data_IF_206581898386
#
_entry.id   IF_206581898386
#
_cell.length_a   1.000
_cell.length_b   1.000
_cell.length_c   1.000
_cell.angle_alpha   90.00
_cell.angle_beta   90.00
_cell.angle_gamma   90.00
#
_symmetry.space_group_name_H-M   'P 1'
#
loop_
_entity.id
_entity.type
_entity.pdbx_description
1 polymer ?
#
# COMPACT_ATOMS: atom_id res chain seq x y z
N UNK A 1 9.40 -49.92 -7.58
CA UNK A 1 8.30 -51.44 -8.07
C UNK A 1 9.00 -52.47 -7.17
N UNK A 2 10.20 -52.77 -7.34
CA UNK A 2 10.82 -54.14 -6.43
C UNK A 2 10.55 -53.83 -5.24
N UNK A 3 10.91 -52.66 -4.23
CA UNK A 3 11.55 -52.76 -3.24
C UNK A 3 9.82 -52.50 -1.91
N UNK A 4 8.66 -52.13 -2.91
CA UNK A 4 7.15 -51.71 -2.90
C UNK A 4 6.36 -52.92 -2.49
N UNK A 5 6.71 -54.51 -3.42
CA UNK A 5 7.00 -55.65 -3.57
C UNK A 5 7.11 -56.26 -2.47
N UNK A 6 8.36 -56.58 -1.66
CA UNK A 6 9.15 -57.14 -0.81
C UNK A 6 8.33 -56.44 0.49
N UNK A 7 8.31 -55.59 0.31
CA UNK A 7 8.00 -54.77 1.85
C UNK A 7 6.25 -55.06 1.57
N UNK A 8 5.57 -55.03 0.92
CA UNK A 8 3.82 -55.56 0.78
C UNK A 8 3.94 -57.08 0.99
N UNK A 9 4.70 -58.46 0.26
CA UNK A 9 4.86 -59.31 1.21
C UNK A 9 4.85 -60.24 2.09
N UNK A 10 6.18 -58.99 2.75
CA UNK A 10 6.28 -59.02 4.04
C UNK A 10 5.15 -59.03 4.88
N UNK A 11 4.63 -57.87 5.04
CA UNK A 11 3.36 -57.66 5.36
C UNK A 11 2.20 -58.20 5.74
N UNK A 12 2.17 -58.88 4.30
CA UNK A 12 1.25 -60.22 4.19
C UNK A 12 1.57 -61.62 5.28
N UNK A 13 2.69 -61.79 5.17
CA UNK A 13 3.60 -63.26 5.62
C UNK A 13 3.27 -63.30 7.24
N UNK A 14 3.57 -61.84 7.60
CA UNK A 14 3.77 -61.89 8.79
C UNK A 14 1.95 -61.58 9.39
N UNK A 15 0.83 -61.14 8.77
CA UNK A 15 -0.60 -61.48 8.92
C UNK A 15 -1.05 -62.49 8.62
N UNK A 16 -0.51 -63.30 7.87
CA UNK A 16 -0.86 -64.96 7.56
C UNK A 16 -0.49 -65.86 8.74
N UNK A 17 0.79 -65.94 9.38
CA UNK A 17 1.78 -66.61 10.15
C UNK A 17 0.25 -67.04 11.11
N UNK A 18 -0.31 -66.04 12.29
CA UNK A 18 -0.79 -66.59 12.90
C UNK A 18 -2.37 -67.39 12.44
N UNK A 19 -2.59 -66.96 11.50
CA UNK A 19 -3.89 -67.73 11.13
C UNK A 19 -2.87 -68.74 10.44
N UNK A 20 -2.00 -69.39 10.27
CA UNK A 20 -1.41 -70.68 9.86
C UNK A 20 -1.00 -71.39 11.08
N UNK A 21 -0.93 -71.18 11.96
CA UNK A 21 -0.65 -71.94 13.36
C UNK A 21 -1.87 -72.06 13.78
N UNK A 22 -3.07 -71.17 14.18
CA UNK A 22 -4.24 -71.77 14.17
C UNK A 22 -4.67 -73.08 12.91
N UNK A 23 -4.92 -72.77 11.79
CA UNK A 23 -4.81 -73.76 11.17
C UNK A 23 -4.41 -75.23 11.42
N UNK A 24 -2.82 -75.29 11.75
CA UNK A 24 -2.11 -76.31 11.89
C UNK A 24 -2.37 -77.11 13.20
N UNK A 25 -3.07 -75.99 14.38
CA UNK A 25 -3.53 -76.40 15.60
C UNK A 25 -4.99 -77.19 15.37
N UNK A 26 -5.45 -76.71 14.43
CA UNK A 26 -6.57 -77.30 14.17
C UNK A 26 -6.58 -79.35 13.08
N UNK A 27 -5.79 -78.90 12.51
CA UNK A 27 -5.22 -80.07 11.81
C UNK A 27 -4.42 -81.66 12.52
N UNK A 28 -4.09 -80.65 13.70
CA UNK A 28 -3.30 -81.63 14.25
C UNK A 28 -4.09 -82.82 15.29
N UNK A 29 -5.88 -82.81 15.21
CA UNK A 29 -6.64 -83.28 15.97
C UNK A 29 -7.79 -84.28 15.28
N UNK A 30 -7.59 -84.04 13.58
CA UNK A 30 -8.37 -85.19 13.24
C UNK A 30 -8.50 -85.08 11.54
N UNK A 31 -8.11 -85.91 11.14
CA UNK A 31 -8.13 -86.74 9.82
C UNK A 31 -9.51 -85.73 8.86
N UNK A 32 -9.07 -84.99 8.48
CA UNK A 32 -10.59 -84.43 7.49
C UNK A 32 -9.35 -84.17 6.15
N UNK A 33 -9.00 -84.97 5.14
CA UNK A 33 -8.32 -84.52 3.83
C UNK A 33 -8.98 -83.18 3.02
N UNK A 34 -8.74 -81.93 3.54
CA UNK A 34 -8.85 -80.55 2.74
C UNK A 34 -8.11 -80.86 1.52
N UNK A 35 -8.75 -81.06 0.29
CA UNK A 35 -8.25 -81.11 -0.26
C UNK A 35 -7.44 -80.16 -0.72
N UNK A 36 -6.00 -80.62 -1.40
CA UNK A 36 -5.00 -79.10 -1.35
C UNK A 36 -5.91 -78.12 -2.52
N UNK A 37 -6.35 -78.40 -3.62
CA UNK A 37 -6.71 -77.71 -4.59
C UNK A 37 -7.96 -76.68 -3.90
N UNK A 38 -8.57 -76.30 -2.90
CA UNK A 38 -9.77 -75.99 -2.24
C UNK A 38 -8.61 -75.17 -1.52
N UNK A 39 -7.59 -75.44 -0.95
CA UNK A 39 -6.57 -74.43 -0.05
C UNK A 39 -5.81 -73.61 -1.28
N UNK A 40 -5.45 -74.16 -2.29
CA UNK A 40 -5.33 -73.42 -3.45
C UNK A 40 -5.99 -72.37 -3.99
N UNK A 41 -7.16 -72.33 -3.98
CA UNK A 41 -8.57 -71.81 -4.25
C UNK A 41 -8.81 -70.91 -3.34
N UNK A 42 -8.78 -71.05 -2.57
CA UNK A 42 -8.82 -70.20 -1.08
C UNK A 42 -7.61 -69.24 -1.19
N UNK A 43 -6.52 -69.58 -1.45
CA UNK A 43 -5.04 -68.45 -1.30
C UNK A 43 -5.60 -67.99 -2.63
N UNK A 44 -6.03 -67.93 -3.76
CA UNK A 44 -6.40 -67.35 -4.98
C UNK A 44 -6.91 -66.36 -4.79
N UNK A 45 -8.06 -67.08 -4.25
CA UNK A 45 -9.16 -66.06 -3.99
C UNK A 45 -9.36 -65.49 -2.74
N UNK A 46 -8.20 -65.26 -1.96
CA UNK A 46 -7.83 -64.60 -0.73
C UNK A 46 -6.38 -63.16 -1.19
N UNK A 47 -5.81 -63.91 -2.06
CA UNK A 47 -4.57 -63.30 -2.75
C UNK A 47 -5.61 -62.41 -4.04
N UNK A 48 -6.26 -62.58 -4.92
CA UNK A 48 -6.78 -61.15 -5.59
C UNK A 48 -8.25 -60.34 -5.09
N UNK A 49 -8.87 -60.64 -3.99
CA UNK A 49 -9.13 -59.52 -2.63
C UNK A 49 -8.26 -58.93 -2.32
N UNK A 50 -6.71 -59.20 -2.02
CA UNK A 50 -6.18 -58.51 -1.32
C UNK A 50 -5.50 -57.35 -2.27
N UNK A 51 -5.45 -58.06 -3.57
CA UNK A 51 -4.74 -56.89 -4.59
C UNK A 51 -5.50 -56.27 -5.22
N UNK A 52 -7.28 -56.53 -5.29
CA UNK A 52 -8.65 -55.51 -5.66
C UNK A 52 -8.75 -54.93 -4.13
N UNK A 53 -8.68 -54.92 -3.00
CA UNK A 53 -8.76 -54.25 -1.73
C UNK A 53 -7.29 -53.37 -1.51
N UNK A 54 -5.95 -53.30 -2.38
CA UNK A 54 -5.26 -52.17 -2.57
C UNK A 54 -5.30 -51.51 -3.41
N UNK A 55 -5.82 -51.71 -4.99
CA UNK A 55 -5.81 -51.19 -6.07
C UNK A 55 -7.79 -49.81 -5.70
N UNK A 56 -8.42 -50.93 -5.72
CA UNK A 56 -10.07 -50.40 -5.58
C UNK A 56 -10.36 -50.03 -3.86
N UNK A 57 -11.91 -49.33 -4.03
CA UNK A 57 -12.32 -49.65 -2.95
C UNK A 57 -13.50 -48.86 -3.16
N UNK A 58 -14.54 -49.69 -2.06
CA UNK A 58 -16.05 -49.42 -2.55
C UNK A 58 -16.29 -47.99 -1.94
N UNK A 59 -16.91 -47.44 -3.21
CA UNK A 59 -17.39 -46.04 -2.92
C UNK A 59 -18.51 -45.95 -3.93
N UNK A 60 -19.26 -44.76 -4.08
CA UNK A 60 -20.30 -44.64 -4.42
C UNK A 60 -20.46 -43.34 -5.37
N UNK A 61 -21.18 -43.65 -6.78
CA UNK A 61 -21.40 -42.37 -8.02
C UNK A 61 -22.48 -41.34 -7.57
N UNK A 62 -21.69 -40.31 -7.12
CA UNK A 62 -23.15 -39.33 -6.75
C UNK A 62 -23.41 -38.94 -8.55
N UNK A 63 -24.98 -38.82 -7.96
CA UNK A 63 -25.59 -37.94 -9.36
C UNK A 63 -26.54 -37.19 -8.64
N UNK A 64 -26.64 -35.96 -9.39
CA UNK A 64 -27.65 -34.69 -9.14
C UNK A 64 -28.39 -34.42 -10.43
N UNK A 65 -29.68 -34.73 -10.07
CA UNK A 65 -30.93 -34.95 -11.14
C UNK A 65 -30.18 -35.45 -12.32
N UNK A 66 -30.13 -36.77 -11.72
CA UNK A 66 -29.84 -37.75 -12.89
C UNK A 66 -28.20 -37.87 -13.54
N UNK A 67 -27.79 -36.99 -13.37
CA UNK A 67 -26.32 -36.23 -14.04
C UNK A 67 -24.90 -36.96 -13.29
N UNK A 68 -24.19 -37.94 -13.69
CA UNK A 68 -23.23 -38.40 -12.84
C UNK A 68 -22.27 -37.58 -12.51
N UNK A 69 -21.76 -36.54 -11.42
CA UNK A 69 -20.90 -36.02 -11.16
C UNK A 69 -19.34 -36.84 -10.38
N UNK A 70 -19.40 -37.79 -9.94
CA UNK A 70 -17.92 -38.12 -9.86
C UNK A 70 -17.96 -39.20 -8.54
N UNK A 71 -17.74 -39.79 -7.59
CA UNK A 71 -17.44 -40.92 -6.91
C UNK A 71 -16.77 -40.40 -5.80
N UNK A 72 -17.46 -40.76 -4.29
CA UNK A 72 -17.23 -40.83 -3.01
C UNK A 72 -16.83 -41.81 -2.32
N UNK A 73 -16.44 -42.14 -1.14
CA UNK A 73 -16.00 -43.05 -0.34
C UNK A 73 -17.26 -43.16 0.67
N UNK A 74 -17.95 -42.23 0.80
CA UNK A 74 -18.98 -42.22 1.62
C UNK A 74 -20.03 -41.23 1.31
N UNK A 75 -21.59 -41.53 1.39
CA UNK A 75 -22.53 -40.36 0.59
C UNK A 75 -22.56 -38.47 1.47
N UNK A 76 -21.82 -39.05 3.05
CA UNK A 76 -21.80 -38.04 4.16
C UNK A 76 -20.44 -36.77 3.32
N UNK A 77 -19.33 -37.53 2.70
CA UNK A 77 -18.26 -36.77 1.97
C UNK A 77 -18.74 -35.74 0.96
N UNK A 78 -20.06 -35.82 -0.06
CA UNK A 78 -20.61 -34.95 -0.53
C UNK A 78 -21.74 -34.53 0.02
N UNK A 79 -22.26 -34.61 0.96
CA UNK A 79 -23.48 -34.16 2.26
C UNK A 79 -22.23 -32.93 2.62
N UNK A 80 -21.20 -33.11 3.64
CA UNK A 80 -20.68 -31.91 4.38
C UNK A 80 -19.94 -30.98 2.43
N UNK A 81 -19.85 -31.52 1.37
CA UNK A 81 -19.35 -30.38 0.32
C UNK A 81 -20.45 -29.66 0.18
N UNK A 82 -21.98 -29.99 -0.20
CA UNK A 82 -23.21 -29.74 -0.09
C UNK A 82 -23.51 -28.33 0.71
N UNK A 83 -23.31 -28.88 1.53
CA UNK A 83 -23.64 -27.51 3.43
C UNK A 83 -22.67 -26.63 3.41
N UNK A 84 -21.30 -27.14 3.01
CA UNK A 84 -19.93 -26.50 2.81
C UNK A 84 -20.18 -25.38 1.51
N UNK A 85 -21.41 -25.46 0.57
CA UNK A 85 -21.24 -24.76 -0.93
C UNK A 85 -22.54 -24.16 -0.71
N UNK A 86 -23.46 -24.30 0.10
CA UNK A 86 -24.45 -23.84 1.01
C UNK A 86 -24.30 -22.45 1.74
N UNK A 87 -23.81 -22.95 3.00
CA UNK A 87 -23.22 -22.20 3.90
C UNK A 87 -22.13 -20.41 3.27
N UNK A 88 -21.42 -21.38 2.00
CA UNK A 88 -20.44 -19.95 1.45
C UNK A 88 -21.30 -19.40 0.65
N UNK A 89 -22.26 -20.24 0.03
CA UNK A 89 -23.23 -19.44 -0.88
C UNK A 89 -24.07 -17.97 -0.25
N UNK A 90 -24.65 -18.54 1.13
CA UNK A 90 -25.34 -17.76 1.61
C UNK A 90 -24.91 -16.64 2.19
N UNK A 91 -23.34 -16.57 2.59
CA UNK A 91 -22.66 -15.90 3.26
C UNK A 91 -22.28 -15.01 1.98
N UNK A 92 -21.83 -15.00 0.25
CA UNK A 92 -22.18 -14.34 -0.56
C UNK A 92 -23.12 -13.57 -1.18
N UNK A 93 -24.16 -14.31 -1.00
CA UNK A 93 -25.09 -13.64 -1.62
C UNK A 93 -26.09 -13.29 -0.89
N UNK A 94 -25.75 -13.32 0.65
CA UNK A 94 -26.26 -12.52 1.98
C UNK A 94 -27.66 -12.96 2.27
N UNK A 95 -28.27 -14.20 1.32
CA UNK A 95 -29.42 -14.02 1.70
C UNK A 95 -29.88 -16.00 1.98
N UNK A 96 -30.44 -16.73 3.07
CA UNK A 96 -30.23 -17.83 3.03
C UNK A 96 -30.30 -18.84 1.78
N UNK A 97 -29.11 -19.40 1.16
CA UNK A 97 -29.19 -20.27 -0.07
C UNK A 97 -29.65 -21.70 0.24
N UNK A 98 -30.17 -22.70 -0.27
CA UNK A 98 -30.37 -23.86 -0.69
C UNK A 98 -30.25 -24.65 -1.72
N UNK A 99 -29.35 -25.47 -2.29
CA UNK A 99 -29.42 -25.95 -3.48
C UNK A 99 -30.82 -27.09 -3.61
N UNK A 100 -31.18 -26.72 -4.71
CA UNK A 100 -32.49 -27.40 -5.18
C UNK A 100 -31.54 -28.51 -6.32
N UNK A 101 -32.10 -30.19 -6.30
CA UNK A 101 -31.28 -31.10 -6.44
C UNK A 101 -31.66 -32.27 -5.99
N UNK A 102 -32.56 -33.58 -6.96
CA UNK A 102 -32.08 -34.88 -6.29
C UNK A 102 -30.52 -35.29 -6.63
N UNK A 103 -30.20 -35.45 -4.93
CA UNK A 103 -28.65 -36.67 -5.04
C UNK A 103 -29.17 -37.48 -4.51
N UNK A 104 -28.79 -38.67 -5.69
CA UNK A 104 -28.49 -40.16 -5.62
C UNK A 104 -27.21 -40.99 -5.14
N UNK A 105 -27.24 -41.77 -4.96
CA UNK A 105 -25.70 -42.73 -4.24
C UNK A 105 -25.72 -44.19 -4.73
N UNK A 106 -25.13 -44.41 -5.70
CA UNK A 106 -24.87 -46.01 -6.36
C UNK A 106 -23.53 -46.48 -6.17
N UNK A 107 -24.00 -47.54 -5.59
CA UNK A 107 -22.95 -48.12 -5.01
C UNK A 107 -22.14 -48.56 -6.23
N UNK A 108 -20.72 -48.46 -5.84
CA UNK A 108 -19.28 -48.75 -6.84
C UNK A 108 -18.50 -49.13 -6.33
N UNK A 109 -17.78 -50.04 -7.20
CA UNK A 109 -16.13 -50.12 -6.48
C UNK A 109 -15.13 -49.54 -7.46
N UNK A 110 -14.36 -48.45 -7.26
CA UNK A 110 -13.78 -47.44 -7.57
C UNK A 110 -11.97 -47.79 -7.87
N UNK A 111 -11.37 -47.30 -8.66
CA UNK A 111 -9.60 -47.22 -8.16
C UNK A 111 -9.63 -45.76 -7.34
N UNK A 112 -8.54 -46.16 -5.89
CA UNK A 112 -8.28 -45.19 -5.16
C UNK A 112 -7.97 -43.89 -5.99
N UNK A 113 -7.03 -44.06 -6.96
CA UNK A 113 -6.81 -42.92 -7.59
C UNK A 113 -7.19 -42.33 -8.23
N UNK A 114 -8.71 -42.96 -8.56
CA UNK A 114 -9.83 -41.83 -9.11
C UNK A 114 -10.87 -41.52 -8.54
N UNK A 115 -10.45 -41.61 -6.85
CA UNK A 115 -12.31 -41.28 -6.27
C UNK A 115 -11.70 -39.51 -6.56
N UNK A 116 -13.27 -38.73 -6.90
CA UNK A 116 -13.05 -37.51 -7.37
C UNK A 116 -12.37 -36.58 -6.41
N UNK A 117 -12.20 -35.81 -6.51
CA UNK A 117 -11.34 -34.81 -5.55
C UNK A 117 -12.25 -33.72 -4.95
N UNK A 118 -12.80 -33.48 -3.89
CA UNK A 118 -13.70 -32.52 -3.42
C UNK A 118 -13.64 -31.25 -3.04
N UNK A 119 -12.92 -30.84 -4.56
CA UNK A 119 -12.63 -29.40 -4.64
C UNK A 119 -13.46 -29.53 -6.01
N UNK A 120 -13.71 -30.30 -7.04
CA UNK A 120 -14.07 -30.59 -7.98
C UNK A 120 -15.40 -30.89 -7.73
N UNK A 121 -16.38 -31.36 -6.74
CA UNK A 121 -17.18 -31.34 -6.38
C UNK A 121 -18.10 -29.58 -6.11
N UNK A 122 -16.94 -28.92 -5.08
CA UNK A 122 -17.51 -27.65 -4.44
C UNK A 122 -17.22 -26.61 -5.89
N UNK A 123 -16.24 -26.93 -6.90
CA UNK A 123 -16.64 -26.21 -8.20
C UNK A 123 -17.16 -26.27 -9.06
N UNK A 124 -17.89 -27.45 -9.19
CA UNK A 124 -19.00 -28.17 -9.85
C UNK A 124 -20.57 -27.24 -9.18
N UNK A 125 -20.64 -27.51 -8.18
CA UNK A 125 -21.95 -27.12 -6.75
C UNK A 125 -21.80 -25.34 -7.52
N UNK A 126 -20.79 -24.83 -7.12
CA UNK A 126 -20.62 -23.60 -7.44
C UNK A 126 -21.11 -22.61 -8.93
N UNK A 127 -20.68 -23.16 -9.54
CA UNK A 127 -21.00 -23.28 -11.19
C UNK A 127 -22.21 -23.62 -11.14
N UNK A 128 -23.25 -24.12 -10.57
CA UNK A 128 -23.93 -24.38 -10.75
C UNK A 128 -24.96 -23.39 -10.44
N UNK A 129 -24.88 -22.03 -9.19
CA UNK A 129 -25.26 -21.24 -8.79
C UNK A 129 -25.32 -20.18 -10.00
N UNK A 130 -26.87 -19.81 -10.54
CA UNK A 130 -26.34 -18.68 -11.74
C UNK A 130 -26.09 -17.34 -10.74
N UNK A 131 -26.36 -17.37 -9.69
CA UNK A 131 -26.45 -16.01 -8.66
C UNK A 131 -24.73 -15.59 -8.56
N UNK A 132 -24.19 -16.60 -8.77
CA UNK A 132 -22.38 -16.78 -8.17
C UNK A 132 -21.51 -16.92 -9.21
N UNK A 133 -20.45 -16.19 -9.67
CA UNK A 133 -19.05 -16.56 -10.37
C UNK A 133 -18.07 -16.36 -9.83
N UNK A 134 -17.03 -17.17 -10.64
CA UNK A 134 -15.92 -16.44 -10.28
C UNK A 134 -15.38 -15.63 -10.18
N UNK A 135 -14.92 -14.80 -9.69
CA UNK A 135 -14.19 -13.43 -10.16
C UNK A 135 -12.88 -13.26 -9.85
N UNK A 136 -11.92 -12.37 -10.08
CA UNK A 136 -10.99 -11.44 -9.57
C UNK A 136 -11.74 -10.40 -8.94
N UNK A 137 -10.47 -10.44 -7.24
CA UNK A 137 -11.22 -9.29 -6.48
C UNK A 137 -9.87 -8.71 -6.05
N UNK A 138 -10.16 -7.18 -6.24
CA UNK A 138 -9.51 -6.06 -5.72
C UNK A 138 -9.68 -5.67 -4.35
N UNK A 139 -8.55 -5.67 -3.50
CA UNK A 139 -8.95 -5.63 -2.08
C UNK A 139 -7.26 -4.30 -1.94
N UNK A 140 -7.78 -3.59 -0.97
CA UNK A 140 -6.65 -2.02 -0.62
C UNK A 140 -6.84 -2.53 1.05
N UNK A 141 -5.60 -2.33 1.35
CA UNK A 141 -5.85 -2.73 3.46
C UNK A 141 -6.77 -3.40 3.91
N UNK A 142 -7.44 -4.56 2.86
CA UNK A 142 -8.48 -5.44 3.40
C UNK A 142 -9.94 -4.54 2.42
N UNK A 143 -10.33 -3.48 2.55
CA UNK A 143 -11.53 -3.30 2.00
C UNK A 143 -11.25 -3.48 0.39
N UNK A 144 -12.58 -4.14 -0.13
CA UNK A 144 -13.18 -4.13 -0.93
C UNK A 144 -13.12 -2.95 -2.29
N UNK A 145 -12.39 -2.92 -3.29
CA UNK A 145 -12.38 -1.46 -4.43
C UNK A 145 -13.35 -2.69 -5.44
N UNK A 146 -13.13 -4.08 -5.99
CA UNK A 146 -14.04 -4.24 -7.11
C UNK A 146 -13.90 -5.49 -7.53
N UNK A 147 -14.26 -6.29 -8.12
CA UNK A 147 -13.77 -7.57 -9.04
C UNK A 147 -14.01 -7.14 -10.60
N UNK A 148 -13.12 -8.40 -11.17
CA UNK A 148 -13.69 -8.47 -12.59
C UNK A 148 -13.54 -9.91 -12.95
N UNK A 149 -13.90 -10.11 -14.60
CA UNK A 149 -13.48 -11.54 -14.92
C UNK A 149 -12.12 -11.79 -15.22
N UNK A 150 -11.90 -11.12 -15.31
CA UNK A 150 -9.94 -11.16 -15.56
C UNK A 150 -9.25 -10.08 -14.90
N UNK A 151 -7.59 -11.07 -14.43
CA UNK A 151 -6.81 -10.16 -13.72
C UNK A 151 -6.32 -9.04 -14.35
N UNK A 152 -6.39 -8.62 -15.68
CA UNK A 152 -5.69 -8.13 -16.67
C UNK A 152 -6.12 -6.54 -16.18
N UNK A 153 -7.37 -6.95 -16.28
CA UNK A 153 -8.59 -5.72 -15.92
C UNK A 153 -7.82 -5.00 -14.66
N UNK A 154 -7.96 -5.82 -13.84
CA UNK A 154 -7.78 -4.71 -12.51
C UNK A 154 -6.47 -4.84 -12.16
N UNK A 155 -5.13 -4.80 -12.62
CA UNK A 155 -3.92 -4.93 -13.08
C UNK A 155 -4.04 -3.57 -13.83
N UNK A 156 -4.82 -3.00 -15.36
CA UNK A 156 -4.97 -2.45 -15.55
C UNK A 156 -5.39 -0.63 -14.98
N UNK A 157 -5.84 -1.31 -13.94
CA UNK A 157 -6.77 -0.28 -12.88
C UNK A 157 -5.60 0.47 -12.39
N UNK A 158 -4.60 -0.16 -11.46
CA UNK A 158 -3.35 -0.20 -10.67
C UNK A 158 -2.44 0.44 -11.55
N UNK A 159 -2.10 -0.18 -12.96
CA UNK A 159 -1.09 0.83 -13.47
C UNK A 159 -1.76 2.22 -14.27
N UNK A 160 -2.82 2.23 -14.32
CA UNK A 160 -3.66 3.97 -14.31
C UNK A 160 -3.40 4.60 -13.16
N UNK A 161 -3.52 3.99 -12.24
CA UNK A 161 -3.31 5.20 -11.05
C UNK A 161 -1.82 4.86 -10.67
N UNK A 162 -0.95 4.63 -11.26
CA UNK A 162 0.53 4.93 -10.87
C UNK A 162 1.12 5.65 -12.30
N UNK A 163 0.47 5.40 -13.45
CA UNK A 163 0.50 6.46 -14.82
C UNK A 163 0.53 7.64 -14.13
N UNK A 164 0.01 8.16 -13.07
CA UNK A 164 -0.39 9.66 -13.16
C UNK A 164 0.89 10.46 -12.57
N UNK A 165 2.21 9.13 -11.44
CA UNK A 165 2.78 9.99 -11.15
C UNK A 165 4.07 9.14 -11.90
N UNK A 166 4.67 8.63 -12.44
CA UNK A 166 5.38 8.16 -13.61
C UNK A 166 5.68 8.96 -14.50
N UNK A 167 7.11 9.53 -14.62
CA UNK A 167 7.96 10.07 -15.93
C UNK A 167 8.76 8.84 -16.37
N UNK A 168 9.43 9.85 -17.40
CA UNK A 168 10.80 9.26 -18.24
C UNK A 168 11.94 9.00 -17.27
N UNK A 169 11.44 9.44 -15.95
CA UNK A 169 13.16 9.33 -15.03
C UNK A 169 13.06 8.48 -13.49
N UNK A 170 11.31 7.92 -13.86
CA UNK A 170 11.16 7.48 -12.98
C UNK A 170 11.72 5.74 -12.78
N UNK A 171 12.15 5.22 -11.67
CA UNK A 171 13.07 3.89 -11.64
C UNK A 171 12.31 2.89 -10.98
N UNK A 172 11.08 3.46 -9.79
CA UNK A 172 10.44 2.43 -9.35
C UNK A 172 9.37 3.51 -9.01
N UNK A 173 8.14 2.65 -8.92
CA UNK A 173 6.85 2.73 -8.88
C UNK A 173 6.16 2.10 -7.72
N UNK A 174 5.55 2.16 -6.79
CA UNK A 174 5.18 1.40 -5.50
C UNK A 174 3.80 1.87 -4.77
N UNK A 175 3.25 0.76 -4.61
CA UNK A 175 1.77 1.49 -3.64
C UNK A 175 2.12 1.19 -2.23
N UNK A 176 2.15 2.27 -1.18
CA UNK A 176 2.11 2.77 0.01
C UNK A 176 1.15 1.76 1.00
N UNK A 177 0.05 0.89 0.15
CA UNK A 177 -0.83 -0.11 1.18
C UNK A 177 -0.62 -1.33 0.79
N UNK A 178 -1.52 -2.30 1.10
CA UNK A 178 -1.23 -3.39 0.66
C UNK A 178 -2.51 -3.81 -0.41
N UNK A 179 -2.42 -3.97 -1.53
CA UNK A 179 -2.84 -4.28 -2.72
C UNK A 179 -2.67 -6.08 -2.76
N UNK A 180 -4.19 -6.11 -3.18
CA UNK A 180 -4.35 -7.68 -2.66
C UNK A 180 -5.11 -7.93 -4.58
N UNK A 181 -5.23 -9.15 -5.13
CA UNK A 181 -5.74 -9.57 -6.06
C UNK A 181 -5.82 -10.96 -5.96
N UNK A 182 -7.10 -11.47 -5.52
CA UNK A 182 -7.84 -12.75 -4.96
C UNK A 182 -8.20 -13.53 -5.91
N UNK A 183 -8.53 -14.41 -6.51
CA UNK A 183 -9.58 -15.36 -7.03
C UNK A 183 -10.59 -16.03 -6.66
N UNK A 184 -11.65 -15.78 -6.32
CA UNK A 184 -13.11 -16.12 -5.28
C UNK A 184 -14.25 -15.97 -5.97
N UNK A 185 -14.72 -16.92 -5.69
CA UNK A 185 -16.47 -16.72 -5.60
C UNK A 185 -16.89 -15.24 -5.12
N UNK A 186 -17.62 -14.74 -6.00
CA UNK A 186 -18.58 -13.38 -5.57
C UNK A 186 -19.80 -13.72 -6.50
N UNK A 187 -20.78 -12.42 -6.03
CA UNK A 187 -22.08 -12.40 -6.80
C UNK A 187 -22.08 -12.34 -8.17
N UNK A 188 -22.76 -12.36 -8.76
CA UNK A 188 -22.65 -11.95 -10.21
C UNK A 188 -22.67 -11.02 -10.65
N UNK A 189 -23.60 -9.70 -10.00
CA UNK A 189 -23.09 -8.61 -10.37
C UNK A 189 -22.27 -7.50 -9.41
N UNK A 190 -21.34 -8.07 -9.30
CA UNK A 190 -20.33 -7.60 -8.23
C UNK A 190 -18.92 -6.76 -9.35
N UNK A 191 -19.48 -7.68 -10.34
CA UNK A 191 -18.68 -6.76 -11.35
C UNK A 191 -18.71 -5.25 -11.51
N UNK A 192 -17.69 -4.50 -11.18
CA UNK A 192 -17.61 -3.25 -11.36
C UNK A 192 -16.95 -2.56 -12.90
N UNK A 193 -17.24 -1.63 -13.03
CA UNK A 193 -16.50 -0.74 -14.14
C UNK A 193 -15.33 0.24 -13.76
N UNK A 194 -14.37 -0.92 -14.78
CA UNK A 194 -12.74 0.07 -13.96
C UNK A 194 -12.73 1.45 -14.12
N UNK A 195 -13.28 1.89 -14.77
CA UNK A 195 -13.44 3.91 -14.52
C UNK A 195 -14.02 3.72 -13.27
N UNK A 196 -15.21 3.08 -12.55
CA UNK A 196 -15.39 3.33 -11.30
C UNK A 196 -14.14 2.75 -10.06
N UNK A 197 -13.82 1.84 -10.29
CA UNK A 197 -12.60 1.63 -9.02
C UNK A 197 -11.57 2.45 -9.63
N UNK A 198 -11.31 3.24 -10.64
CA UNK A 198 -10.03 4.06 -10.49
C UNK A 198 -10.58 5.27 -10.05
N UNK A 199 -11.65 5.74 -10.36
CA UNK A 199 -12.36 6.70 -9.52
C UNK A 199 -11.93 6.89 -7.71
N UNK A 200 -12.66 5.55 -7.13
CA UNK A 200 -12.43 4.67 -5.86
C UNK A 200 -10.96 4.95 -5.60
N UNK A 201 -10.06 4.44 -6.12
CA UNK A 201 -8.69 4.40 -5.65
C UNK A 201 -7.74 5.90 -5.44
N UNK A 202 -8.36 6.79 -6.63
CA UNK A 202 -7.85 8.01 -6.92
C UNK A 202 -8.76 9.33 -6.08
N UNK A 203 -10.02 8.85 -5.38
CA UNK A 203 -10.56 9.64 -4.44
C UNK A 203 -10.10 10.45 -3.64
N UNK A 204 -9.90 11.39 -3.06
CA UNK A 204 -9.09 12.42 -2.11
C UNK A 204 -10.00 11.74 -0.31
N UNK A 205 -9.10 11.06 0.43
CA UNK A 205 -9.41 11.18 1.59
C UNK A 205 -8.93 11.80 2.93
N UNK A 206 -8.48 13.21 2.34
CA UNK A 206 -7.90 14.54 3.20
C UNK A 206 -9.60 15.06 3.65
N UNK A 207 -10.80 15.05 3.19
CA UNK A 207 -11.56 15.78 3.07
C UNK A 207 -11.53 17.14 2.05
N UNK A 208 -12.69 18.31 2.85
CA UNK A 208 -12.22 18.95 1.68
C UNK A 208 -10.87 19.61 1.71
N UNK A 209 -10.50 20.02 0.06
CA UNK A 209 -9.00 20.71 0.08
C UNK A 209 -8.50 21.90 0.06
N UNK A 210 -9.70 22.42 -0.88
CA UNK A 210 -9.77 23.81 -1.16
C UNK A 210 -11.13 24.64 -0.44
N UNK A 211 -10.49 26.04 -0.28
CA UNK A 211 -11.26 27.17 0.56
C UNK A 211 -11.75 28.15 -0.11
N UNK A 212 -12.89 28.57 -0.38
CA UNK A 212 -13.09 29.82 -1.34
C UNK A 212 -13.20 30.77 -0.85
N UNK A 213 -12.14 32.22 -1.21
CA UNK A 213 -11.88 33.42 -0.48
C UNK A 213 -13.34 34.14 -0.28
N UNK A 214 -13.39 34.43 0.99
CA UNK A 214 -14.74 35.59 1.27
C UNK A 214 -14.36 36.93 1.61
N UNK A 215 -15.25 37.77 1.38
CA UNK A 215 -14.77 39.05 1.68
C UNK A 215 -14.23 39.50 3.39
N UNK A 216 -13.34 39.84 3.12
CA UNK A 216 -12.63 40.34 4.46
C UNK A 216 -11.66 39.28 5.04
N UNK A 217 -11.65 38.41 4.00
CA UNK A 217 -10.43 37.22 4.33
C UNK A 217 -9.02 37.63 4.01
N UNK A 218 -7.57 37.24 4.56
CA UNK A 218 -6.30 37.17 4.44
C UNK A 218 -5.69 36.03 4.14
N UNK A 219 -5.00 36.00 3.32
CA UNK A 219 -3.59 34.78 3.03
C UNK A 219 -3.39 33.89 4.42
N UNK A 220 -3.37 34.85 5.35
CA UNK A 220 -1.95 34.53 6.61
C UNK A 220 -3.85 34.34 7.73
N UNK A 221 -4.85 34.53 7.70
CA UNK A 221 -6.13 34.26 8.43
C UNK A 221 -6.73 32.96 8.01
N UNK A 222 -6.48 32.65 6.45
CA UNK A 222 -7.08 31.46 5.89
C UNK A 222 -6.04 30.43 6.35
N UNK A 223 -4.45 30.68 5.99
CA UNK A 223 -3.52 29.65 6.41
C UNK A 223 -3.83 28.93 8.27
N UNK A 224 -4.06 30.26 9.21
CA UNK A 224 -4.17 29.79 10.98
C UNK A 224 -5.74 28.89 11.13
N UNK A 225 -6.58 29.67 10.03
CA UNK A 225 -8.12 28.77 10.40
C UNK A 225 -8.05 27.58 9.61
N UNK A 226 -6.73 26.91 8.68
CA UNK A 226 -6.93 25.75 8.40
C UNK A 226 -5.94 24.84 9.18
N UNK A 227 -5.20 25.79 10.14
CA UNK A 227 -4.15 24.52 11.45
C UNK A 227 -3.09 24.89 9.98
N UNK A 228 -2.50 25.60 9.72
CA UNK A 228 -1.42 25.26 8.32
C UNK A 228 -0.78 27.02 8.58
N UNK A 229 1.09 27.26 8.58
CA UNK A 229 2.02 27.92 8.03
C UNK A 229 1.34 28.98 6.71
N UNK A 230 1.81 30.20 6.55
CA UNK A 230 1.57 30.86 5.53
C UNK A 230 2.23 29.67 4.64
N UNK A 231 4.05 29.54 4.90
CA UNK A 231 4.89 28.90 3.89
C UNK A 231 4.18 27.52 3.47
N UNK A 232 3.39 26.35 4.21
CA UNK A 232 2.34 25.70 3.86
C UNK A 232 1.19 26.06 2.80
N UNK A 233 0.60 27.00 2.95
CA UNK A 233 -0.12 27.60 2.35
C UNK A 233 -0.05 27.81 1.15
N UNK A 234 1.11 28.84 0.97
CA UNK A 234 1.98 29.29 -0.36
C UNK A 234 2.30 28.15 -0.92
N UNK A 235 2.90 27.13 -0.50
CA UNK A 235 3.12 25.94 -1.41
C UNK A 235 2.46 24.85 -2.09
N UNK A 236 0.67 25.08 -1.38
CA UNK A 236 -0.19 23.90 -2.06
C UNK A 236 -0.81 25.07 -2.94
N UNK A 237 -0.27 26.46 -3.27
CA UNK A 237 -0.72 27.43 -4.17
C UNK A 237 0.47 28.10 -5.10
N UNK A 238 1.21 27.77 -5.44
CA UNK A 238 2.41 27.99 -5.55
C UNK A 238 2.23 29.62 -6.93
N UNK A 239 1.15 29.40 -7.79
CA UNK A 239 0.31 30.45 -8.56
C UNK A 239 -0.20 31.76 -8.43
N UNK A 240 -0.14 31.72 -6.71
CA UNK A 240 -0.96 32.73 -6.29
C UNK A 240 -0.14 33.69 -5.67
N UNK A 241 -0.47 35.17 -5.52
CA UNK A 241 0.32 36.02 -4.90
C UNK A 241 -0.32 36.41 -3.73
N UNK A 242 0.37 35.97 -2.98
CA UNK A 242 -0.30 35.89 -1.64
C UNK A 242 -0.15 37.28 -0.74
N UNK A 243 0.12 38.43 -1.36
CA UNK A 243 -0.65 39.83 -1.08
C UNK A 243 -1.93 40.07 -1.96
N UNK A 244 -2.13 39.69 -2.49
CA UNK A 244 -3.16 39.58 -3.47
C UNK A 244 -4.36 38.58 -4.01
N UNK A 245 -5.12 38.17 -2.71
CA UNK A 245 -6.33 37.16 -2.95
C UNK A 245 -7.28 38.17 -2.99
N UNK A 246 -8.34 37.24 -4.22
CA UNK A 246 -9.81 37.44 -4.70
C UNK A 246 -11.16 37.50 -4.31
N UNK A 247 -11.78 37.60 -3.67
CA UNK A 247 -13.00 37.40 -3.52
C UNK A 247 -13.29 36.38 -4.09
N UNK A 248 -14.05 34.96 -3.84
CA UNK A 248 -14.06 33.59 -4.71
C UNK A 248 -12.98 32.95 -5.70
N UNK A 249 -11.76 33.48 -4.97
CA UNK A 249 -10.68 32.72 -5.66
C UNK A 249 -10.79 31.73 -4.72
N UNK A 250 -10.46 30.05 -5.52
CA UNK A 250 -10.12 28.67 -4.60
C UNK A 250 -8.70 28.84 -4.52
N UNK A 251 -8.27 28.52 -2.99
CA UNK A 251 -7.12 28.01 -2.52
C UNK A 251 -7.57 26.93 -1.65
N UNK A 252 -6.48 26.15 -2.26
CA UNK A 252 -5.93 24.35 -1.58
C UNK A 252 -5.29 24.89 -0.41
N UNK A 253 -6.03 24.77 0.94
CA UNK A 253 -6.19 24.05 2.19
C UNK A 253 -5.40 23.02 2.87
N UNK A 254 -5.39 22.06 1.83
CA UNK A 254 -5.11 20.91 2.31
C UNK A 254 -4.53 19.77 1.09
N UNK A 255 -3.52 18.77 1.34
CA UNK A 255 -2.92 18.37 0.32
C UNK A 255 -3.85 17.21 0.08
N UNK A 256 -4.13 16.54 -1.01
CA UNK A 256 -5.17 15.83 -1.69
C UNK A 256 -4.41 14.46 -1.53
N UNK A 257 -5.00 13.55 -0.47
CA UNK A 257 -4.27 12.05 -0.15
C UNK A 257 -5.45 11.27 -1.05
N UNK A 258 -4.64 10.70 -2.64
CA UNK A 258 -5.19 9.99 -2.67
C UNK A 258 -6.13 8.15 -2.10
N UNK A 259 -6.76 7.74 -2.17
CA UNK A 259 -7.40 6.37 -1.47
C UNK A 259 -5.80 5.46 -1.70
N UNK A 260 -5.60 5.36 -2.50
CA UNK A 260 -4.55 4.54 -2.87
C UNK A 260 -2.89 5.75 -3.45
N UNK A 261 -2.17 5.54 -2.20
CA UNK A 261 -0.54 6.23 -2.38
C UNK A 261 0.22 5.66 -2.99
N UNK A 262 0.42 6.34 -3.82
CA UNK A 262 1.94 6.02 -4.95
C UNK A 262 3.27 6.34 -4.34
N UNK A 263 4.36 5.80 -4.32
CA UNK A 263 5.41 6.20 -3.74
C UNK A 263 6.68 6.00 -4.98
N UNK A 264 6.83 7.24 -5.76
CA UNK A 264 7.85 6.61 -6.94
C UNK A 264 9.46 7.37 -6.45
N UNK A 265 10.38 6.77 -6.95
CA UNK A 265 11.81 7.26 -7.24
C UNK A 265 12.25 7.48 -8.49
N UNK A 266 12.46 8.81 -8.83
CA UNK A 266 13.17 8.76 -10.01
C UNK A 266 14.68 9.38 -9.77
N UNK A 267 15.49 9.13 -11.21
CA UNK A 267 16.73 9.43 -11.23
C UNK A 267 16.88 10.60 -12.10
N UNK A 268 17.56 11.37 -11.39
CA UNK A 268 17.60 12.68 -11.81
C UNK A 268 19.11 13.12 -12.28
N UNK A 269 19.66 14.11 -13.16
CA UNK A 269 20.54 14.47 -13.29
C UNK A 269 20.34 16.31 -13.67
N UNK A 270 20.84 17.27 -12.83
CA UNK A 270 20.64 18.47 -13.19
C UNK A 270 22.00 19.61 -12.73
N UNK A 271 22.05 20.66 -12.99
CA UNK A 271 23.26 21.37 -12.41
C UNK A 271 22.79 22.43 -11.53
N UNK A 272 24.09 22.50 -10.46
CA UNK A 272 23.45 23.14 -9.23
C UNK A 272 24.65 24.11 -9.63
N UNK A 273 24.73 25.32 -8.53
CA UNK A 273 25.79 25.94 -8.30
C UNK A 273 26.39 26.00 -7.18
N UNK A 274 27.81 26.04 -7.07
CA UNK A 274 28.37 25.82 -6.15
C UNK A 274 28.87 27.50 -5.81
N UNK A 275 28.34 27.68 -4.39
CA UNK A 275 28.65 28.93 -3.68
C UNK A 275 30.03 29.12 -3.50
N UNK A 276 30.46 30.58 -3.75
CA UNK A 276 31.69 31.50 -3.84
C UNK A 276 32.14 31.40 -1.83
N UNK A 277 33.68 30.80 -2.00
CA UNK A 277 33.84 30.59 -0.13
C UNK A 277 33.95 32.01 0.00
N UNK A 278 33.89 32.37 1.11
CA UNK A 278 33.93 33.60 1.48
C UNK A 278 36.03 33.81 2.26
N UNK A 279 36.26 34.71 1.77
CA UNK A 279 37.55 35.00 2.00
C UNK A 279 37.66 36.71 2.75
N UNK A 280 37.75 36.72 4.06
CA UNK A 280 37.96 38.22 4.75
C UNK A 280 39.35 38.63 5.02
N UNK A 281 39.34 40.18 4.25
CA UNK A 281 40.62 40.26 4.70
C UNK A 281 40.29 41.52 5.51
N UNK A 282 41.44 41.84 6.59
CA UNK A 282 41.38 42.81 7.58
C UNK A 282 42.19 44.05 6.91
N UNK A 283 41.02 44.96 7.03
CA UNK A 283 41.28 46.71 6.84
C UNK A 283 41.05 47.65 7.99
N UNK A 284 42.39 48.01 7.81
CA UNK A 284 42.58 48.75 9.44
C UNK A 284 42.21 50.45 9.11
N UNK A 285 41.79 50.73 8.28
CA UNK A 285 41.21 51.96 7.29
C UNK A 285 39.53 51.96 7.63
N UNK A 286 38.94 50.92 7.69
CA UNK A 286 37.82 50.72 8.09
C UNK A 286 37.38 50.50 9.74
N UNK A 287 36.43 50.77 10.31
CA UNK A 287 35.84 50.87 11.49
C UNK A 287 35.41 49.44 11.77
N UNK A 288 35.75 48.84 12.88
CA UNK A 288 34.71 47.60 13.47
C UNK A 288 33.14 47.45 13.08
N UNK A 289 32.84 46.19 12.65
CA UNK A 289 31.26 46.24 11.73
C UNK A 289 31.29 46.85 11.10
N UNK A 290 31.91 47.40 9.99
CA UNK A 290 32.09 47.58 8.38
C UNK A 290 32.61 46.68 7.88
N UNK A 291 32.09 45.97 6.52
CA UNK A 291 31.99 45.51 5.56
C UNK A 291 32.09 45.62 4.25
N UNK A 292 32.88 45.52 3.51
CA UNK A 292 33.00 46.04 2.31
C UNK A 292 33.32 44.88 1.24
N UNK A 293 32.60 44.73 -0.05
CA UNK A 293 32.69 43.04 -0.89
C UNK A 293 33.88 43.59 -2.02
N UNK A 294 35.20 43.70 -2.30
CA UNK A 294 36.35 43.90 -2.52
C UNK A 294 36.42 43.14 -4.34
N UNK A 295 35.79 41.55 -3.89
CA UNK A 295 35.76 40.70 -5.19
C UNK A 295 34.17 40.21 -4.45
N UNK A 296 33.31 39.94 -5.96
CA UNK A 296 31.93 39.00 -5.39
C UNK A 296 32.27 37.40 -5.61
N UNK A 297 33.42 37.49 -6.35
CA UNK A 297 33.73 35.92 -6.76
C UNK A 297 32.72 35.42 -7.97
N UNK A 298 33.19 34.68 -8.26
CA UNK A 298 32.20 33.77 -9.53
C UNK A 298 32.00 32.23 -8.70
N UNK A 299 30.06 32.07 -9.05
CA UNK A 299 29.89 30.72 -8.77
C UNK A 299 30.50 29.73 -9.41
N UNK A 300 31.12 28.42 -8.55
CA UNK A 300 31.06 27.03 -9.68
C UNK A 300 29.71 26.75 -10.17
N UNK A 301 30.00 25.50 -10.63
CA UNK A 301 28.98 24.52 -11.17
C UNK A 301 29.05 23.01 -10.87
N UNK A 302 28.34 22.30 -10.90
CA UNK A 302 28.49 20.84 -10.79
C UNK A 302 27.44 20.27 -11.00
N UNK A 303 27.96 18.91 -11.48
CA UNK A 303 26.41 18.29 -12.55
C UNK A 303 26.57 17.20 -11.38
N UNK A 304 24.82 17.14 -10.65
CA UNK A 304 24.22 16.74 -9.63
C UNK A 304 23.36 15.32 -10.25
N UNK A 305 24.24 13.80 -9.75
CA UNK A 305 22.79 12.89 -9.85
C UNK A 305 22.28 12.73 -8.70
N UNK A 306 20.62 12.48 -8.14
CA UNK A 306 20.47 12.13 -7.28
C UNK A 306 19.42 11.10 -7.46
N UNK A 307 18.87 10.51 -6.65
CA UNK A 307 17.90 9.58 -6.56
C UNK A 307 16.47 10.84 -5.83
N UNK A 308 15.29 10.88 -6.18
CA UNK A 308 14.63 11.81 -5.36
C UNK A 308 13.18 10.46 -5.19
N UNK A 309 12.22 10.80 -4.14
CA UNK A 309 11.48 9.96 -3.83
C UNK A 309 10.50 10.98 -3.41
N UNK A 310 9.44 10.60 -4.23
CA UNK A 310 7.85 11.14 -4.10
C UNK A 310 6.94 10.06 -3.71
N UNK A 311 5.76 11.04 -2.30
CA UNK A 311 4.55 10.34 -2.32
C UNK A 311 3.56 11.34 -3.06
N UNK A 312 3.00 10.74 -4.14
CA UNK A 312 2.03 11.22 -4.62
C UNK A 312 2.02 12.18 -5.53
N UNK A 313 3.40 12.53 -6.08
CA UNK A 313 4.02 13.42 -6.40
C UNK A 313 4.58 14.87 -6.05
N UNK A 314 4.58 14.68 -4.72
CA UNK A 314 5.44 15.55 -3.40
C UNK A 314 6.69 15.07 -3.17
N UNK A 315 7.66 15.97 -3.92
CA UNK A 315 9.27 15.52 -2.56
C UNK A 315 8.88 15.03 -1.79
N UNK A 316 9.26 13.86 -1.06
CA UNK A 316 9.83 13.48 0.12
C UNK A 316 11.56 13.25 0.54
N UNK A 317 11.71 12.57 -0.21
CA UNK A 317 13.31 12.82 0.53
C UNK A 317 14.58 12.51 -1.38
N UNK A 318 15.56 13.56 -1.09
CA UNK A 318 16.60 13.43 -1.96
C UNK A 318 17.60 12.89 -1.51
N UNK A 319 18.41 11.81 -2.26
CA UNK A 319 19.28 11.10 -2.06
C UNK A 319 20.71 11.55 -3.50
N UNK A 320 21.56 12.41 -2.99
CA UNK A 320 22.40 12.32 -3.75
C UNK A 320 23.63 11.56 -4.45
N UNK A 321 23.98 10.84 -5.60
CA UNK A 321 24.36 9.45 -5.57
C UNK A 321 25.62 10.16 -6.01
N UNK A 322 25.82 10.89 -6.93
CA UNK A 322 27.23 11.58 -7.18
C UNK A 322 27.01 12.79 -7.71
N UNK A 323 28.14 13.78 -7.29
CA UNK A 323 28.35 15.49 -7.50
C UNK A 323 29.92 15.14 -8.61
N UNK A 324 29.70 16.25 -10.12
CA UNK A 324 31.06 16.50 -10.69
C UNK A 324 30.80 18.06 -10.32
N UNK A 325 32.04 18.39 -10.14
CA UNK A 325 32.57 19.79 -10.59
C UNK A 325 32.44 20.02 -11.64
N UNK A 326 32.20 20.56 -12.39
CA UNK A 326 32.41 20.98 -14.40
C UNK A 326 32.80 22.53 -13.92
N UNK A 327 33.01 23.68 -13.21
CA UNK A 327 33.77 24.78 -13.35
C UNK A 327 33.56 25.10 -11.77
N UNK A 328 35.08 25.44 -11.11
CA UNK A 328 35.32 25.44 -9.91
C UNK A 328 34.90 26.91 -9.17
N UNK A 329 34.44 27.33 -7.93
CA UNK A 329 33.67 28.62 -7.64
C UNK A 329 34.78 29.26 -7.45
N UNK A 330 35.27 30.79 -7.28
CA UNK A 330 36.06 31.55 -7.10
C UNK A 330 35.75 32.42 -5.67
N UNK A 331 37.06 32.32 -4.97
CA UNK A 331 36.43 33.00 -4.25
C UNK A 331 36.14 34.59 -4.04
N UNK A 332 34.39 35.22 -2.46
CA UNK A 332 34.33 35.89 -2.87
C UNK A 332 35.13 36.37 -1.53
N UNK A 333 35.71 37.99 -1.94
CA UNK A 333 36.83 38.59 -1.01
C UNK A 333 35.93 40.38 -0.36
N UNK A 334 35.78 39.86 1.34
CA UNK A 334 35.27 40.76 1.74
C UNK A 334 36.52 41.54 2.48
N UNK A 335 36.36 42.78 2.74
CA UNK A 335 37.35 43.63 3.67
C UNK A 335 36.51 44.00 4.86
N UNK A 336 36.73 43.38 6.01
CA UNK A 336 36.50 43.60 7.30
C UNK A 336 37.03 44.94 8.00
N UNK A 337 36.31 45.39 8.77
CA UNK A 337 37.11 47.03 9.20
C UNK A 337 37.86 46.18 10.89
N UNK A 338 38.85 46.55 11.52
CA UNK A 338 40.07 46.44 12.50
C UNK A 338 39.59 47.93 12.85
N UNK A 339 39.42 48.70 12.30
CA UNK A 339 39.98 50.41 13.14
C UNK A 339 38.88 50.14 14.13
N UNK A 340 39.37 50.75 15.74
CA UNK A 340 38.60 50.83 17.05
C UNK A 340 37.70 52.14 16.70
N UNK A 341 36.59 51.66 16.48
CA UNK A 341 35.05 53.46 16.41
C UNK A 341 35.37 54.06 18.14
N UNK A 342 36.07 55.24 17.52
CA UNK A 342 36.06 56.07 19.06
C UNK A 342 35.04 56.37 19.24
N UNK A 343 34.71 56.33 21.24
CA UNK A 343 33.05 56.58 21.41
C UNK A 343 32.58 57.79 21.69
N UNK A 344 33.25 58.67 20.69
CA UNK A 344 32.83 60.05 20.46
C UNK A 344 32.00 60.52 19.01
N UNK A 345 32.34 59.03 18.15
CA UNK A 345 31.50 59.09 17.01
C UNK A 345 29.72 58.38 17.60
N UNK A 346 28.77 58.67 16.46
CA UNK A 346 27.63 57.99 16.54
C UNK A 346 27.97 56.83 15.54
N UNK A 347 27.08 55.93 16.59
CA UNK A 347 27.45 54.43 16.38
C UNK A 347 25.74 54.00 15.14
N UNK A 348 25.10 54.90 15.03
CA UNK A 348 23.96 54.62 14.54
C UNK A 348 22.54 54.56 14.83
N UNK A 349 22.50 54.57 16.32
CA UNK A 349 21.28 54.36 17.47
C UNK A 349 21.06 55.56 18.19
N UNK A 350 20.06 55.55 17.96
CA UNK A 350 20.08 56.72 18.63
C UNK A 350 19.17 56.22 20.12
N UNK A 351 19.99 57.06 21.55
CA UNK A 351 19.56 56.58 22.59
C UNK A 351 18.98 57.75 22.76
N UNK A 352 18.05 57.07 23.77
CA UNK A 352 16.72 58.29 24.78
C UNK A 352 18.54 59.15 25.89
N UNK A 353 17.91 60.97 25.46
CA UNK A 353 19.02 61.45 25.97
C UNK A 353 18.76 61.57 27.59
N UNK A 354 17.65 61.38 28.25
CA UNK A 354 17.64 61.19 29.38
C UNK A 354 15.62 60.18 29.41
N UNK A 355 16.29 59.20 30.71
CA UNK A 355 15.40 58.33 30.85
C UNK A 355 14.15 58.99 31.86
N UNK A 356 12.93 58.99 31.55
CA UNK A 356 11.88 59.52 32.17
C UNK A 356 10.48 59.65 31.91
N UNK A 357 9.48 59.91 32.24
CA UNK A 357 8.07 60.38 31.72
C UNK A 357 8.16 61.27 30.51
N UNK A 358 7.52 61.24 29.24
CA UNK A 358 7.23 62.36 28.46
C UNK A 358 5.97 62.99 28.86
N UNK A 359 6.15 64.39 28.96
CA UNK A 359 5.24 65.53 29.46
C UNK A 359 4.14 66.40 28.62
N UNK A 360 5.29 66.23 27.78
CA UNK A 360 4.51 66.83 27.02
C UNK A 360 5.63 66.26 25.53
N UNK A 361 4.20 66.33 24.06
CA UNK A 361 4.97 66.01 22.68
C UNK A 361 5.21 66.90 21.90
N UNK A 362 6.06 66.97 20.83
CA UNK A 362 6.46 67.27 19.71
C UNK A 362 4.64 67.91 18.94
N UNK A 363 4.69 69.36 18.24
CA UNK A 363 3.37 69.64 18.31
C UNK A 363 2.25 70.30 18.77
N UNK A 364 1.35 71.16 18.03
CA UNK A 364 0.70 71.76 18.56
C UNK A 364 -0.21 71.38 19.61
N UNK A 365 -0.24 72.28 20.99
CA UNK A 365 -0.77 71.87 22.22
C UNK A 365 -1.57 72.71 22.90
N UNK A 366 -2.61 72.75 23.83
CA UNK A 366 -3.18 73.73 24.34
C UNK A 366 -2.84 73.31 26.14
N UNK A 367 -1.96 74.45 26.47
CA UNK A 367 -1.45 74.93 28.23
C UNK A 367 -1.84 76.16 28.66
N UNK A 368 -2.77 75.81 29.64
CA UNK A 368 -3.79 76.84 30.29
C UNK A 368 -4.64 77.60 29.29
N UNK A 369 -5.24 76.84 27.96
CA UNK A 369 -6.05 77.56 27.64
C UNK A 369 -5.33 78.37 26.63
N UNK A 370 -4.11 78.40 26.03
CA UNK A 370 -3.40 78.82 25.16
C UNK A 370 -3.44 77.80 23.72
N UNK A 371 -3.30 77.99 22.74
CA UNK A 371 -2.75 77.35 21.58
C UNK A 371 -1.37 77.84 21.32
N UNK A 372 -0.44 76.98 21.90
CA UNK A 372 1.02 77.01 21.38
C UNK A 372 1.54 75.60 20.30
N UNK A 373 2.58 75.68 20.19
CA UNK A 373 3.11 74.74 18.93
C UNK A 373 4.72 74.54 20.15
N UNK A 374 5.14 73.61 20.24
CA UNK A 374 5.54 72.85 20.94
C UNK A 374 7.05 72.45 20.05
N UNK A 375 7.85 72.45 19.91
CA UNK A 375 9.08 72.17 18.79
C UNK A 375 9.94 71.14 19.37
N UNK A 376 9.41 70.58 20.74
CA UNK A 376 10.09 69.64 21.21
C UNK A 376 9.29 68.05 21.86
N UNK A 377 9.91 67.51 22.44
CA UNK A 377 9.53 66.31 23.33
C UNK A 377 9.80 66.74 24.68
N UNK A 378 9.46 67.43 25.90
CA UNK A 378 9.52 67.44 27.01
C UNK A 378 9.60 66.23 27.78
N UNK A 379 10.23 65.92 28.71
CA UNK A 379 10.77 64.85 29.76
C UNK A 379 11.50 64.92 30.88
N UNK A 380 10.39 64.70 31.71
CA UNK A 380 10.26 64.21 33.34
C UNK A 380 11.42 63.70 33.92
N UNK A 381 12.18 64.24 34.48
CA UNK A 381 13.33 63.34 34.80
C UNK A 381 13.01 62.99 36.52
#
# INVERSE_FOLDING_TARGET
LRDRWEAGTAALAQRVEPLRRRLDAATAGGRRLINPLHFLAAAVVIGVAAVVGTVYTPSYVVEVDGVALGTVTSPSVFEDVVDRVESRATDILGYDYTMDGAVTYAPALTERESITPVADFETYLFDQIGEVMKSYVLTVNGQFIGAAQDRETLNGVLEQVKAAYVDENTVSAEFTSGVYITHEYTPSDVNQDPAAMLATLTANTNGQTTYEVQKGDTFMQIAFDNDMSMSELEALNPDVDINRIYIGQLLNVKEEIPFLSVKTVDNVTYTESIECPVVEVQDDSMYQGESKVLDAGVPGEQIVNADIAYLNGVEQERTVLSTQVTREATNKVIAVGTKVRPSWLPNGYFIWPVYGRITSYFGYRSIFGSYSYHGGIDIAT
#
